data_IF_762141571757
#
_entry.id   IF_762141571757
#
_cell.length_a   1.000
_cell.length_b   1.000
_cell.length_c   1.000
_cell.angle_alpha   90.00
_cell.angle_beta   90.00
_cell.angle_gamma   90.00
#
_symmetry.space_group_name_H-M   'P 1'
#
loop_
_entity.id
_entity.type
_entity.pdbx_description
1 polymer ?
#
# COMPACT_ATOMS: atom_id res chain seq x y z
N UNK A 1 47.67 -14.12 10.40
CA UNK A 1 46.59 -13.71 9.59
C UNK A 1 46.55 -11.82 9.20
N UNK A 2 45.83 -12.08 7.82
CA UNK A 2 45.46 -10.93 7.44
C UNK A 2 45.05 -9.57 8.32
N UNK A 3 45.59 -8.46 8.55
CA UNK A 3 44.66 -7.43 9.25
C UNK A 3 44.72 -6.61 8.74
N UNK A 4 43.66 -7.19 7.70
CA UNK A 4 43.28 -5.89 6.56
C UNK A 4 41.84 -5.70 6.35
N UNK A 5 41.19 -5.00 6.37
CA UNK A 5 39.34 -4.94 6.04
C UNK A 5 39.13 -5.51 4.96
N UNK A 6 37.86 -6.81 5.60
CA UNK A 6 37.81 -7.61 3.82
C UNK A 6 36.86 -6.54 3.10
N UNK A 7 36.73 -5.59 3.02
CA UNK A 7 35.97 -4.43 2.72
C UNK A 7 37.48 -3.70 1.69
N UNK A 8 37.01 -2.97 2.44
CA UNK A 8 38.55 -1.65 1.82
C UNK A 8 39.84 -1.74 1.76
N UNK A 9 40.15 -3.14 2.40
CA UNK A 9 41.75 -4.00 2.56
C UNK A 9 42.40 -2.59 3.19
N UNK A 10 41.98 -1.71 3.79
CA UNK A 10 43.03 -1.05 4.79
C UNK A 10 43.08 -1.59 6.04
N UNK A 11 44.60 -1.68 6.56
CA UNK A 11 44.74 -2.03 7.51
C UNK A 11 44.00 -1.89 8.63
N UNK A 12 43.54 -3.31 9.69
CA UNK A 12 42.98 -2.93 11.44
C UNK A 12 43.85 -3.51 12.26
N UNK A 13 44.21 -2.63 12.97
CA UNK A 13 44.64 -2.70 14.04
C UNK A 13 44.39 -3.37 15.15
N UNK A 14 43.10 -3.63 15.05
CA UNK A 14 42.40 -4.69 16.50
C UNK A 14 42.25 -6.17 16.56
N UNK A 15 42.64 -6.62 15.23
CA UNK A 15 42.40 -8.14 14.99
C UNK A 15 41.30 -8.80 14.21
N UNK A 16 39.90 -6.85 14.32
CA UNK A 16 38.50 -7.38 13.64
C UNK A 16 39.26 -7.53 11.94
N UNK A 17 38.16 -8.05 11.13
CA UNK A 17 38.32 -8.17 9.88
C UNK A 17 37.40 -6.76 9.32
N UNK A 18 36.81 -6.00 8.97
CA UNK A 18 36.34 -4.75 9.77
C UNK A 18 37.00 -3.92 10.32
N UNK A 19 37.14 -2.44 9.37
CA UNK A 19 38.18 -1.58 9.70
C UNK A 19 36.96 -0.54 10.46
N UNK A 20 37.13 0.26 11.22
CA UNK A 20 35.93 1.34 12.33
C UNK A 20 35.54 1.80 11.42
N UNK A 21 35.77 2.40 10.74
CA UNK A 21 34.61 2.64 9.76
C UNK A 21 33.71 2.07 9.12
N UNK A 22 34.20 0.38 8.06
CA UNK A 22 32.74 -0.09 7.69
C UNK A 22 32.23 -0.75 8.89
N UNK A 23 32.71 -1.00 10.38
CA UNK A 23 32.25 -1.25 11.44
C UNK A 23 31.11 -0.41 11.90
N UNK A 24 31.37 1.48 11.60
CA UNK A 24 30.18 2.07 12.60
C UNK A 24 29.01 2.38 10.73
N UNK A 25 29.17 1.98 9.73
CA UNK A 25 28.56 1.76 8.71
C UNK A 25 27.54 0.36 8.89
N UNK A 26 28.09 -0.72 9.58
CA UNK A 26 27.61 -1.92 10.17
C UNK A 26 26.48 -1.71 10.86
N UNK A 27 27.10 -0.95 11.55
CA UNK A 27 25.87 -0.69 13.11
C UNK A 27 25.29 0.44 12.49
N UNK A 28 25.35 1.32 11.94
CA UNK A 28 24.27 2.95 11.50
C UNK A 28 23.09 1.81 10.65
N UNK A 29 23.56 0.89 9.94
CA UNK A 29 22.68 0.01 9.01
C UNK A 29 21.47 -0.61 9.82
N UNK A 30 22.29 -1.40 10.66
CA UNK A 30 21.22 -2.14 11.80
C UNK A 30 20.45 -1.17 12.59
N UNK A 31 20.78 0.08 12.86
CA UNK A 31 20.25 1.06 13.28
C UNK A 31 18.98 1.68 12.67
N UNK A 32 19.31 1.85 11.36
CA UNK A 32 18.22 1.99 10.51
C UNK A 32 17.21 0.99 10.02
N UNK A 33 17.52 -0.95 10.13
CA UNK A 33 16.19 -1.53 9.93
C UNK A 33 15.16 -1.04 10.56
N UNK A 34 15.17 -0.87 11.98
CA UNK A 34 13.96 -0.67 13.09
C UNK A 34 12.95 0.28 12.40
N UNK A 35 13.06 1.44 11.82
CA UNK A 35 12.59 2.35 10.60
C UNK A 35 12.29 2.23 9.47
N UNK A 36 12.82 1.36 9.25
CA UNK A 36 12.58 1.05 7.19
C UNK A 36 11.54 0.22 7.64
N UNK A 37 11.78 -0.89 8.51
CA UNK A 37 11.24 -2.05 8.72
C UNK A 37 9.50 -1.42 8.72
N UNK A 38 9.41 -0.92 9.54
CA UNK A 38 8.18 -0.01 9.75
C UNK A 38 7.45 0.91 8.83
N UNK A 39 7.92 1.79 7.96
CA UNK A 39 7.61 1.99 6.70
C UNK A 39 7.56 1.17 5.85
N UNK A 40 8.20 -0.22 5.60
CA UNK A 40 7.93 -1.48 4.57
C UNK A 40 6.83 -1.87 5.10
N UNK A 41 6.16 -2.12 6.63
CA UNK A 41 5.25 -2.95 7.06
C UNK A 41 3.85 -2.15 6.48
N UNK A 42 4.14 -0.32 6.74
CA UNK A 42 3.06 0.45 6.47
C UNK A 42 2.70 0.69 4.86
N UNK A 43 3.64 0.29 4.09
CA UNK A 43 3.98 -0.09 2.36
C UNK A 43 3.02 -1.48 1.67
N UNK A 44 3.36 -2.66 2.89
CA UNK A 44 3.01 -4.03 3.07
C UNK A 44 1.48 -4.08 2.88
N UNK A 45 1.24 -3.59 4.14
CA UNK A 45 -0.47 -3.33 4.88
C UNK A 45 -1.32 -2.09 3.87
N UNK A 46 -0.61 -1.30 3.58
CA UNK A 46 -1.01 -0.38 2.38
C UNK A 46 -2.02 0.68 3.36
N UNK A 47 -1.82 0.70 4.27
CA UNK A 47 -2.37 1.33 5.61
C UNK A 47 -2.73 2.87 4.83
N UNK A 48 -1.19 3.41 3.94
CA UNK A 48 -1.14 4.55 3.39
C UNK A 48 -2.14 4.53 2.27
N UNK A 49 -2.26 3.71 1.83
CA UNK A 49 -2.79 3.06 0.35
C UNK A 49 -4.72 2.85 0.49
N UNK A 50 -4.85 2.55 1.82
CA UNK A 50 -6.71 2.11 1.84
C UNK A 50 -6.88 3.50 1.83
N UNK A 51 -6.63 4.66 1.81
CA UNK A 51 -7.49 6.14 0.64
C UNK A 51 -6.91 6.54 -0.03
N UNK A 52 -6.17 5.55 -0.81
CA UNK A 52 -5.79 6.37 -1.90
C UNK A 52 -5.78 4.96 -3.58
N UNK A 53 -7.00 4.62 -4.07
CA UNK A 53 -6.95 4.03 -5.40
C UNK A 53 -5.46 3.81 -6.28
N UNK A 54 -5.06 2.61 -6.39
CA UNK A 54 -3.99 2.71 -6.91
C UNK A 54 -3.41 1.62 -8.43
N UNK A 55 -3.53 2.15 -9.80
CA UNK A 55 -3.30 0.97 -10.75
C UNK A 55 -2.48 1.72 -11.35
N UNK A 56 -1.10 0.96 -12.28
CA UNK A 56 -0.27 1.53 -13.05
C UNK A 56 0.81 0.93 -13.58
N UNK A 57 1.22 -0.78 -13.54
CA UNK A 57 2.11 -1.61 -14.60
C UNK A 57 1.63 -2.87 -14.75
N UNK A 58 1.47 -3.03 -16.51
CA UNK A 58 1.11 -4.12 -17.28
C UNK A 58 2.09 -5.57 -16.70
N UNK A 59 0.21 -5.79 -16.02
CA UNK A 59 -0.06 -7.23 -15.22
C UNK A 59 -1.36 -7.68 -15.68
N UNK A 60 -1.96 -8.65 -16.11
CA UNK A 60 -3.40 -8.90 -16.15
C UNK A 60 -4.06 -9.10 -14.31
N UNK A 61 -3.47 -8.46 -13.65
CA UNK A 61 -3.71 -8.90 -11.89
C UNK A 61 -4.58 -7.53 -11.59
N UNK A 62 -5.70 -7.58 -11.12
CA UNK A 62 -6.29 -6.53 -9.91
C UNK A 62 -5.23 -6.85 -8.42
N UNK A 63 -4.88 -5.85 -7.78
CA UNK A 63 -3.82 -5.77 -7.05
C UNK A 63 -4.26 -5.93 -5.59
N UNK A 64 -3.91 -6.68 -4.93
CA UNK A 64 -4.22 -7.46 -3.68
C UNK A 64 -4.09 -6.83 -2.86
N UNK A 65 -4.61 -6.64 -1.24
CA UNK A 65 -4.90 -6.13 -0.29
C UNK A 65 -3.63 -5.83 0.21
N UNK A 66 -2.27 -6.66 -0.29
CA UNK A 66 -1.10 -6.83 0.46
C UNK A 66 -0.42 -6.34 -0.82
N UNK A 67 0.93 -5.60 -0.20
CA UNK A 67 1.86 -5.19 -1.72
C UNK A 67 2.88 -6.42 -1.41
N UNK A 68 2.65 -7.13 -2.76
CA UNK A 68 3.19 -8.86 -2.66
C UNK A 68 5.12 -8.48 -2.80
N UNK A 69 5.55 -7.32 -3.47
CA UNK A 69 6.92 -7.24 -3.48
C UNK A 69 7.54 -6.53 -1.91
N UNK A 70 6.71 -6.19 -1.28
CA UNK A 70 7.21 -5.34 -0.25
C UNK A 70 7.21 -6.30 1.00
N UNK A 71 5.89 -7.19 0.74
CA UNK A 71 5.39 -8.25 1.36
C UNK A 71 6.77 -9.44 1.20
N UNK A 72 6.97 -9.61 0.01
CA UNK A 72 8.11 -10.63 -0.13
C UNK A 72 9.16 -10.05 0.41
N UNK A 73 9.82 -8.97 0.15
CA UNK A 73 11.01 -8.13 1.06
C UNK A 73 10.78 -8.18 2.46
N UNK A 74 9.71 -8.17 3.10
CA UNK A 74 9.56 -8.18 4.66
C UNK A 74 10.10 -9.46 5.16
N UNK A 75 9.70 -10.81 4.31
CA UNK A 75 10.11 -11.72 4.24
C UNK A 75 11.46 -12.34 4.46
N UNK A 76 12.24 -11.49 3.85
CA UNK A 76 13.91 -11.67 3.10
C UNK A 76 14.31 -10.81 4.57
N UNK A 77 14.11 -9.99 4.63
CA UNK A 77 14.75 -8.95 6.10
C UNK A 77 14.05 -9.80 7.21
N UNK A 78 13.49 -10.71 7.55
CA UNK A 78 13.30 -11.72 8.74
C UNK A 78 13.89 -12.96 8.90
N UNK A 79 14.24 -13.18 7.22
CA UNK A 79 14.93 -14.45 7.16
C UNK A 79 16.69 -13.48 7.37
N UNK A 80 16.85 -13.10 6.89
CA UNK A 80 18.29 -12.40 7.28
C UNK A 80 18.28 -12.30 8.45
N UNK A 81 17.46 -11.78 9.37
CA UNK A 81 17.88 -11.42 10.24
C UNK A 81 17.95 -12.45 11.35
N UNK A 82 16.95 -13.02 11.42
CA UNK A 82 17.02 -14.19 12.21
C UNK A 82 17.95 -15.32 11.74
N UNK A 83 18.62 -15.43 10.84
CA UNK A 83 19.90 -16.53 10.50
C UNK A 83 21.13 -15.93 10.96
N UNK A 84 20.85 -15.01 10.95
CA UNK A 84 22.33 -13.63 11.35
C UNK A 84 22.05 -14.08 13.04
N UNK A 85 21.20 -13.96 13.37
CA UNK A 85 21.07 -13.95 15.43
C UNK A 85 21.35 -15.68 15.53
N UNK A 86 20.51 -16.24 14.76
CA UNK A 86 21.11 -17.98 15.27
C UNK A 86 22.22 -18.17 15.01
N UNK A 87 22.98 -17.67 13.77
CA UNK A 87 24.25 -18.54 13.69
C UNK A 87 25.12 -17.35 14.88
N UNK A 88 25.10 -16.65 14.89
CA UNK A 88 25.49 -15.66 16.24
C UNK A 88 25.82 -16.28 17.71
N UNK A 89 24.28 -16.58 18.16
CA UNK A 89 24.27 -17.61 18.97
C UNK A 89 24.58 -18.69 18.78
N UNK A 90 24.33 -19.36 18.19
CA UNK A 90 25.38 -21.63 18.12
C UNK A 90 26.74 -20.69 18.28
N UNK A 91 27.08 -19.88 17.52
CA UNK A 91 29.00 -20.21 17.54
C UNK A 91 29.52 -19.14 18.53
N UNK A 92 29.05 -17.89 18.94
CA UNK A 92 29.68 -17.72 20.23
C UNK A 92 29.02 -17.96 21.30
N UNK A 93 27.63 -18.65 21.72
CA UNK A 93 27.77 -19.13 22.57
C UNK A 93 26.39 -17.79 23.71
N UNK A 94 26.12 -17.11 22.97
CA UNK A 94 25.48 -15.91 22.93
C UNK A 94 24.34 -16.47 23.74
N UNK A 95 23.13 -15.52 24.25
CA UNK A 95 22.10 -15.60 24.22
C UNK A 95 21.18 -14.49 24.13
N UNK A 96 20.47 -14.71 22.73
CA UNK A 96 19.26 -13.25 21.76
C UNK A 96 18.80 -13.48 23.16
N UNK A 97 18.07 -12.30 23.96
CA UNK A 97 17.41 -11.68 24.65
C UNK A 97 17.27 -10.13 24.56
N UNK A 98 15.64 -10.31 24.08
CA UNK A 98 14.80 -8.33 23.92
C UNK A 98 15.40 -7.86 25.60
N UNK A 99 15.49 -6.39 24.49
CA UNK A 99 15.71 -5.56 25.56
C UNK A 99 14.20 -5.23 26.53
N UNK A 100 14.35 -5.45 28.00
CA UNK A 100 13.58 -5.41 29.05
C UNK A 100 12.83 -6.60 28.96
N UNK A 101 13.29 -7.85 28.68
CA UNK A 101 12.13 -8.80 29.30
C UNK A 101 13.25 -9.85 29.23
N UNK A 102 13.02 -10.17 31.21
CA UNK A 102 13.94 -11.79 31.40
C UNK A 102 13.37 -12.97 30.96
N UNK A 103 14.28 -13.89 31.15
CA UNK A 103 13.60 -15.18 31.11
C UNK A 103 12.08 -15.94 32.36
N UNK A 104 11.87 -16.62 31.29
CA UNK A 104 10.84 -17.17 32.33
C UNK A 104 10.82 -17.62 33.43
N UNK A 105 11.87 -18.50 33.73
CA UNK A 105 12.69 -18.94 34.62
C UNK A 105 13.36 -18.17 35.99
N UNK A 106 13.12 -16.89 35.28
CA UNK A 106 13.63 -15.69 36.16
C UNK A 106 13.34 -15.71 37.71
N UNK A 107 13.93 -15.81 39.36
CA UNK A 107 13.40 -15.67 40.26
C UNK A 107 14.24 -14.27 41.29
N UNK A 108 12.98 -13.02 40.54
CA UNK A 108 13.23 -12.40 41.53
C UNK A 108 12.46 -10.99 41.25
N UNK A 109 12.68 -10.13 42.10
CA UNK A 109 11.73 -8.65 41.27
C UNK A 109 11.56 -8.12 40.12
N UNK A 110 10.97 -7.76 39.52
CA UNK A 110 11.03 -6.97 38.15
C UNK A 110 11.25 -5.78 38.45
N UNK A 111 12.02 -5.30 37.39
CA UNK A 111 12.64 -3.44 37.46
C UNK A 111 11.30 -3.07 36.64
N UNK A 112 11.00 -1.86 37.10
CA UNK A 112 9.56 -0.96 36.38
C UNK A 112 10.02 -0.97 34.58
N UNK A 113 9.13 -1.72 34.14
CA UNK A 113 8.49 -1.79 32.70
C UNK A 113 9.60 -2.94 32.12
N UNK A 114 10.19 -3.77 32.96
CA UNK A 114 10.58 -5.10 32.64
C UNK A 114 9.30 -6.33 32.82
N UNK A 115 9.33 -6.99 31.68
CA UNK A 115 8.15 -7.96 31.30
C UNK A 115 9.13 -9.66 31.30
N UNK A 116 8.30 -10.63 32.21
CA UNK A 116 8.71 -12.17 31.86
C UNK A 116 8.22 -12.36 30.12
N UNK A 117 9.82 -13.07 29.82
CA UNK A 117 8.93 -14.00 28.51
C UNK A 117 8.00 -15.12 28.77
N UNK A 118 6.91 -14.52 28.28
CA UNK A 118 5.39 -14.93 27.80
C UNK A 118 5.34 -16.93 27.40
N UNK A 119 6.42 -17.28 26.32
CA UNK A 119 7.27 -18.55 26.11
C UNK A 119 8.32 -19.35 26.30
N UNK A 120 8.93 -20.80 26.11
CA UNK A 120 10.18 -21.01 25.58
C UNK A 120 10.40 -20.80 24.23
N UNK A 121 11.19 -20.58 24.20
CA UNK A 121 11.65 -20.63 22.51
C UNK A 121 11.37 -19.51 21.54
N UNK A 122 11.45 -17.92 22.18
CA UNK A 122 11.31 -16.71 21.90
C UNK A 122 11.94 -16.37 20.81
N UNK A 123 10.79 -16.01 19.55
CA UNK A 123 11.71 -15.63 17.91
C UNK A 123 11.60 -14.02 18.25
N UNK A 124 12.19 -12.98 18.89
CA UNK A 124 11.94 -11.81 18.76
C UNK A 124 11.61 -11.15 17.35
N UNK A 125 10.89 -9.81 17.54
CA UNK A 125 10.06 -8.81 16.15
C UNK A 125 12.02 -8.77 15.29
N UNK A 126 11.85 -8.48 13.64
CA UNK A 126 12.88 -7.90 13.55
C UNK A 126 13.27 -6.39 13.93
N UNK A 127 12.42 -6.28 14.54
CA UNK A 127 13.03 -4.37 15.33
C UNK A 127 14.60 -5.13 16.55
N UNK A 128 13.92 -5.96 17.21
CA UNK A 128 14.64 -6.46 18.42
C UNK A 128 15.73 -7.07 17.91
N UNK A 129 15.62 -7.98 16.99
CA UNK A 129 16.93 -9.17 16.29
C UNK A 129 18.10 -7.09 16.06
N UNK A 130 17.38 -6.29 14.85
CA UNK A 130 18.04 -5.68 14.41
C UNK A 130 18.76 -4.79 15.43
N UNK A 131 18.26 -4.33 16.67
CA UNK A 131 19.08 -3.59 18.02
C UNK A 131 19.99 -4.67 18.31
N UNK A 132 19.85 -6.07 18.54
CA UNK A 132 20.68 -6.38 18.95
C UNK A 132 21.75 -7.07 18.13
N UNK A 133 21.87 -7.22 17.06
CA UNK A 133 22.54 -7.63 15.81
C UNK A 133 23.87 -6.06 16.11
N UNK A 134 23.06 -4.80 16.20
CA UNK A 134 23.67 -3.59 15.97
C UNK A 134 24.59 -4.07 17.41
N UNK A 135 24.55 -3.68 18.74
CA UNK A 135 24.98 -4.27 20.05
C UNK A 135 26.31 -5.44 20.03
N UNK A 136 25.85 -6.47 19.27
CA UNK A 136 26.91 -7.40 18.86
C UNK A 136 28.19 -6.79 17.32
N UNK A 137 27.82 -5.38 16.74
CA UNK A 137 28.47 -5.58 15.71
C UNK A 137 29.79 -5.93 15.49
N UNK A 138 30.73 -5.68 16.75
CA UNK A 138 32.16 -6.08 16.79
C UNK A 138 32.09 -7.61 17.12
N UNK A 139 31.18 -8.52 17.17
CA UNK A 139 31.56 -10.16 17.22
C UNK A 139 31.31 -10.14 15.74
N UNK A 140 30.19 -9.55 15.12
CA UNK A 140 30.42 -9.57 13.36
C UNK A 140 31.37 -9.55 13.02
N UNK A 141 32.32 -8.26 13.42
CA UNK A 141 33.48 -7.65 12.61
C UNK A 141 34.74 -8.67 12.72
N UNK A 142 35.13 -9.92 13.79
CA UNK A 142 35.27 -10.92 13.99
C UNK A 142 35.18 -11.74 13.08
N UNK A 143 34.17 -12.21 12.52
CA UNK A 143 33.98 -13.41 11.22
C UNK A 143 34.77 -13.57 10.25
N UNK A 144 35.17 -14.65 9.87
CA UNK A 144 35.77 -14.73 8.65
C UNK A 144 35.09 -14.55 7.37
N UNK A 145 33.66 -14.73 7.23
CA UNK A 145 32.28 -14.85 6.24
C UNK A 145 31.84 -13.19 6.28
N UNK A 146 32.70 -12.33 7.43
CA UNK A 146 32.19 -10.88 7.89
C UNK A 146 31.90 -10.25 6.45
N UNK A 147 32.15 -10.10 5.05
CA UNK A 147 32.22 -9.74 4.42
C UNK A 147 30.86 -10.03 3.47
N UNK A 148 30.13 -11.29 3.29
CA UNK A 148 28.86 -11.26 2.90
C UNK A 148 27.68 -10.76 4.09
N UNK A 149 28.56 -11.21 5.22
CA UNK A 149 26.97 -10.39 6.19
C UNK A 149 27.04 -9.00 5.91
N UNK A 150 28.33 -8.32 5.73
CA UNK A 150 28.04 -6.60 5.35
C UNK A 150 27.31 -6.68 4.36
N UNK A 151 27.66 -7.44 3.21
CA UNK A 151 27.01 -6.57 1.91
C UNK A 151 25.58 -6.87 1.94
N UNK A 152 25.19 -8.21 2.49
CA UNK A 152 23.43 -8.87 2.90
C UNK A 152 22.70 -7.68 4.04
N UNK A 153 23.25 -6.85 4.85
CA UNK A 153 22.82 -6.14 5.11
C UNK A 153 22.79 -4.38 4.17
N UNK A 154 23.77 -4.16 4.07
CA UNK A 154 24.05 -2.84 3.01
C UNK A 154 23.01 -3.01 1.88
N UNK A 155 23.02 -4.14 0.88
CA UNK A 155 21.55 -4.83 0.45
C UNK A 155 20.56 -3.96 0.65
N UNK A 156 20.08 -4.25 1.75
CA UNK A 156 18.84 -3.67 2.49
C UNK A 156 18.97 -2.58 2.83
N UNK A 157 19.43 -1.72 3.22
CA UNK A 157 19.22 -0.32 3.44
C UNK A 157 20.37 1.01 2.61
N UNK A 158 21.12 0.12 1.89
CA UNK A 158 21.90 1.22 1.32
C UNK A 158 23.71 1.36 1.24
N UNK A 159 24.30 1.37 0.02
CA UNK A 159 25.83 1.57 0.35
C UNK A 159 26.31 2.97 0.72
N UNK A 160 27.04 3.11 2.11
CA UNK A 160 27.15 4.20 2.59
C UNK A 160 28.53 4.58 1.87
N UNK A 161 29.54 3.57 1.65
CA UNK A 161 30.98 3.77 0.93
C UNK A 161 30.85 4.17 -0.47
N UNK A 162 29.47 4.23 -1.27
CA UNK A 162 29.66 4.92 -2.47
C UNK A 162 28.58 5.88 -2.87
N UNK A 163 28.83 7.15 -3.00
CA UNK A 163 27.91 8.42 -3.37
C UNK A 163 26.55 8.15 -3.98
N UNK A 164 27.46 7.13 -4.87
CA UNK A 164 26.44 7.20 -5.95
C UNK A 164 25.69 5.49 -6.34
N UNK A 165 25.74 4.98 -5.09
CA UNK A 165 25.06 3.70 -5.15
C UNK A 165 23.98 3.95 -5.56
N UNK A 166 22.71 2.99 -5.76
CA UNK A 166 21.57 2.49 -5.49
C UNK A 166 21.33 2.80 -4.19
N UNK A 167 20.19 3.47 -3.88
CA UNK A 167 19.60 3.07 -2.59
C UNK A 167 18.72 1.70 -2.14
N UNK A 168 19.26 1.59 -0.95
CA UNK A 168 18.84 0.10 -0.67
C UNK A 168 17.91 -0.72 -0.93
N UNK A 169 17.53 -1.58 -0.84
CA UNK A 169 16.14 -2.83 -1.40
C UNK A 169 14.86 -2.00 -0.55
N UNK A 170 15.49 -1.88 0.69
CA UNK A 170 13.91 -1.13 1.59
C UNK A 170 13.87 -0.05 1.28
N UNK A 171 14.30 0.79 0.61
CA UNK A 171 14.28 2.40 0.50
C UNK A 171 13.82 2.33 -1.05
N UNK A 172 14.11 1.87 -1.89
CA UNK A 172 13.78 1.23 -3.28
C UNK A 172 12.31 0.76 -3.64
N UNK A 173 11.64 -0.15 -2.28
CA UNK A 173 10.60 -0.79 -2.33
C UNK A 173 9.50 0.47 -1.57
N UNK A 174 9.87 0.85 -0.45
CA UNK A 174 9.12 1.87 0.01
C UNK A 174 8.68 3.21 -0.68
N UNK A 175 9.65 3.39 -1.62
CA UNK A 175 9.27 4.70 -2.66
C UNK A 175 9.48 4.55 -3.78
N UNK A 176 8.68 3.62 -4.18
CA UNK A 176 8.21 2.77 -5.23
C UNK A 176 7.27 3.92 -5.92
N UNK A 177 7.68 4.50 -6.97
CA UNK A 177 6.74 5.77 -8.01
C UNK A 177 5.71 4.77 -8.50
N UNK A 178 4.79 4.03 -7.77
CA UNK A 178 3.27 3.81 -8.45
C UNK A 178 2.38 4.48 -9.20
N UNK A 179 2.01 4.75 -10.35
CA UNK A 179 1.05 5.54 -11.10
C UNK A 179 -0.10 5.09 -9.76
N UNK A 180 -1.13 5.61 -9.42
CA UNK A 180 -2.41 5.84 -8.89
C UNK A 180 -3.32 6.47 -9.35
N UNK A 181 -4.61 5.62 -9.66
CA UNK A 181 -5.51 6.69 -10.28
C UNK A 181 -6.22 7.48 -9.95
N UNK A 182 -5.95 8.70 -10.32
CA UNK A 182 -6.22 10.05 -10.05
C UNK A 182 -7.82 10.45 -10.39
N UNK A 183 -8.83 9.39 -10.85
CA UNK A 183 -10.03 10.02 -11.33
C UNK A 183 -10.40 10.31 -12.90
N UNK A 184 -11.82 10.27 -13.62
CA UNK A 184 -11.79 11.14 -14.59
C UNK A 184 -11.32 12.92 -14.45
N UNK A 185 -11.05 13.11 -15.77
CA UNK A 185 -10.83 14.71 -15.92
C UNK A 185 -12.11 15.74 -16.15
N UNK A 186 -11.96 16.52 -14.94
CA UNK A 186 -13.28 16.85 -14.56
C UNK A 186 -13.34 18.11 -15.27
N UNK A 187 -12.50 18.87 -16.55
CA UNK A 187 -12.41 19.73 -17.44
C UNK A 187 -13.41 19.75 -18.49
N UNK A 188 -14.28 20.43 -18.45
CA UNK A 188 -15.48 21.09 -18.85
C UNK A 188 -14.62 21.75 -20.67
N UNK A 189 -15.37 20.57 -21.61
CA UNK A 189 -15.11 20.47 -22.89
C UNK A 189 -16.29 21.07 -24.18
N UNK A 190 -17.57 21.22 -23.02
CA UNK A 190 -18.46 22.19 -23.95
C UNK A 190 -19.66 22.06 -23.17
N UNK A 191 -20.45 22.30 -23.59
CA UNK A 191 -21.87 22.56 -23.11
C UNK A 191 -23.39 21.91 -24.15
N UNK A 192 -23.99 20.67 -23.31
CA UNK A 192 -24.87 20.19 -24.08
C UNK A 192 -25.54 21.20 -24.61
N UNK A 193 -26.82 20.39 -25.34
CA UNK A 193 -28.43 21.53 -25.89
C UNK A 193 -29.19 22.12 -24.83
N UNK A 194 -29.14 21.25 -23.71
CA UNK A 194 -29.72 21.82 -22.41
C UNK A 194 -28.73 22.64 -21.17
N UNK A 195 -28.17 22.84 -21.74
CA UNK A 195 -27.04 23.79 -20.96
C UNK A 195 -25.57 22.99 -20.41
N UNK A 196 -26.41 21.88 -20.08
CA UNK A 196 -25.44 20.96 -19.02
C UNK A 196 -23.91 20.76 -19.58
N UNK A 197 -22.82 21.05 -18.35
CA UNK A 197 -21.50 21.18 -19.05
C UNK A 197 -20.61 19.10 -19.03
N UNK A 198 -20.05 19.37 -21.02
CA UNK A 198 -19.30 18.54 -20.79
C UNK A 198 -18.66 18.11 -20.54
N UNK A 199 -17.95 17.05 -19.91
CA UNK A 199 -16.54 17.46 -18.79
C UNK A 199 -15.78 16.63 -20.07
N UNK A 200 -14.52 16.58 -20.07
CA UNK A 200 -13.16 15.71 -21.03
C UNK A 200 -13.41 14.33 -20.48
N UNK A 201 -13.72 13.91 -19.62
CA UNK A 201 -13.70 12.17 -18.89
C UNK A 201 -12.46 11.45 -18.83
N UNK A 202 -11.05 12.31 -19.64
CA UNK A 202 -10.19 11.31 -19.80
C UNK A 202 -9.74 10.14 -18.44
N UNK A 203 -9.10 9.30 -18.06
CA UNK A 203 -8.62 8.76 -17.14
C UNK A 203 -7.01 9.17 -16.84
N UNK A 204 -7.34 9.86 -15.62
CA UNK A 204 -6.04 10.64 -15.07
C UNK A 204 -5.34 9.39 -14.29
N UNK A 205 -4.00 9.51 -14.14
CA UNK A 205 -3.25 8.50 -13.50
C UNK A 205 -2.08 9.84 -12.56
N UNK A 206 -1.64 9.85 -11.51
CA UNK A 206 -0.88 10.27 -11.14
C UNK A 206 0.28 9.45 -10.01
N UNK A 207 1.44 10.03 -10.00
CA UNK A 207 2.41 8.68 -8.76
C UNK A 207 2.08 9.38 -7.43
N UNK A 208 2.45 7.73 -6.73
CA UNK A 208 1.87 7.76 -5.46
C UNK A 208 2.57 9.36 -4.56
N UNK A 209 1.60 10.20 -4.03
CA UNK A 209 2.36 11.49 -3.02
C UNK A 209 2.20 12.56 -4.07
N UNK A 210 1.39 12.23 -5.44
CA UNK A 210 1.71 13.84 -5.93
C UNK A 210 0.27 14.10 -5.99
N UNK A 211 0.24 15.87 -5.72
CA UNK A 211 -0.78 16.60 -5.94
C UNK A 211 -1.33 16.97 -6.72
N UNK A 212 -1.02 16.81 -8.07
CA UNK A 212 -1.88 17.15 -9.29
C UNK A 212 -1.65 16.21 -10.18
N UNK A 213 -2.31 16.11 -11.10
CA UNK A 213 -2.16 15.14 -12.44
C UNK A 213 -2.55 15.65 -13.79
N UNK A 214 -1.64 15.24 -14.72
CA UNK A 214 -1.91 15.83 -15.81
C UNK A 214 -2.83 15.22 -16.80
N UNK A 215 -3.89 16.20 -17.41
CA UNK A 215 -4.81 15.80 -18.56
C UNK A 215 -4.15 15.64 -20.04
N UNK A 216 -3.54 14.96 -21.05
CA UNK A 216 -3.04 14.76 -21.51
C UNK A 216 -3.87 15.18 -23.19
N UNK A 217 -5.50 14.78 -22.73
CA UNK A 217 -6.40 15.49 -23.94
C UNK A 217 -6.61 17.23 -23.58
N UNK A 218 -6.89 17.44 -22.58
CA UNK A 218 -7.03 18.84 -22.35
C UNK A 218 -6.11 19.75 -22.49
N UNK A 219 -4.36 19.13 -22.34
CA UNK A 219 -3.58 20.00 -22.72
C UNK A 219 -3.18 19.93 -24.04
N UNK A 220 -3.54 19.17 -25.03
CA UNK A 220 -3.34 18.79 -26.33
C UNK A 220 -4.60 19.51 -27.13
N UNK A 221 -5.73 20.00 -26.63
CA UNK A 221 -6.94 21.06 -27.34
C UNK A 221 -6.17 21.75 -27.63
N UNK A 222 -6.84 22.69 -28.66
CA UNK A 222 -6.31 24.16 -29.67
C UNK A 222 -7.90 25.02 -29.04
N UNK A 223 -8.25 25.93 -28.64
CA UNK A 223 -7.32 26.35 -27.39
C UNK A 223 -6.85 25.21 -26.59
N UNK A 224 -5.50 25.26 -25.69
CA UNK A 224 -5.67 24.32 -24.47
C UNK A 224 -6.18 24.43 -22.98
N UNK A 225 -7.12 23.75 -22.79
CA UNK A 225 -8.02 23.78 -21.54
C UNK A 225 -6.99 23.58 -20.08
N UNK A 226 -7.79 23.69 -19.30
CA UNK A 226 -7.32 23.45 -17.71
C UNK A 226 -7.05 21.77 -17.73
N UNK A 227 -5.78 21.55 -17.55
CA UNK A 227 -4.96 19.91 -17.25
C UNK A 227 -4.33 19.64 -15.98
N UNK A 228 -4.52 20.55 -15.64
CA UNK A 228 -3.44 20.00 -14.14
C UNK A 228 -4.99 20.05 -13.39
N UNK A 229 -5.23 18.62 -12.58
CA UNK A 229 -6.31 18.65 -11.86
C UNK A 229 -5.74 17.91 -10.55
N UNK A 230 -6.13 19.17 -9.64
CA UNK A 230 -5.65 18.23 -8.12
C UNK A 230 -6.07 16.88 -7.69
N UNK A 231 -5.32 16.03 -7.08
CA UNK A 231 -5.24 14.34 -7.62
C UNK A 231 -6.35 14.12 -6.26
N UNK A 232 -6.13 14.77 -5.12
CA UNK A 232 -6.87 14.67 -4.16
C UNK A 232 -9.00 15.12 -3.98
N UNK A 233 -8.88 16.61 -4.35
CA UNK A 233 -10.47 17.00 -4.89
C UNK A 233 -10.83 16.29 -6.12
N UNK A 234 -10.19 15.94 -6.89
CA UNK A 234 -10.76 15.19 -8.24
C UNK A 234 -10.65 13.62 -7.75
N UNK A 235 -10.17 12.80 -6.72
CA UNK A 235 -10.65 11.69 -6.54
C UNK A 235 -11.63 11.48 -5.75
N UNK A 236 -11.70 12.64 -4.66
CA UNK A 236 -13.04 13.03 -3.85
C UNK A 236 -14.08 12.86 -4.74
N UNK A 237 -13.86 13.80 -5.70
CA UNK A 237 -15.33 13.97 -7.02
C UNK A 237 -15.82 12.98 -7.42
N UNK A 238 -14.54 11.77 -7.80
CA UNK A 238 -14.89 10.39 -8.96
C UNK A 238 -15.62 9.36 -7.75
N UNK A 239 -14.86 9.81 -6.24
CA UNK A 239 -15.78 9.03 -5.15
C UNK A 239 -17.23 9.52 -5.39
N UNK A 240 -17.78 10.84 -4.86
CA UNK A 240 -18.52 11.24 -4.92
C UNK A 240 -19.70 11.12 -6.19
N UNK A 241 -19.11 10.58 -7.71
CA UNK A 241 -19.85 10.17 -8.45
C UNK A 241 -19.67 8.59 -8.62
N UNK A 242 -19.11 8.00 -7.63
CA UNK A 242 -19.51 6.40 -7.10
C UNK A 242 -21.19 6.35 -7.18
N UNK A 243 -21.96 7.40 -7.56
CA UNK A 243 -23.34 6.75 -8.01
C UNK A 243 -23.46 5.54 -8.69
N UNK A 244 -22.53 5.01 -9.42
CA UNK A 244 -22.90 3.77 -10.66
C UNK A 244 -22.44 2.39 -9.44
N UNK A 245 -23.27 1.99 -9.51
CA UNK A 245 -23.09 0.62 -8.76
C UNK A 245 -24.18 -0.80 -9.08
N UNK A 246 -23.67 -2.09 -9.23
CA UNK A 246 -24.64 -2.62 -9.18
C UNK A 246 -26.19 -3.14 -8.92
N UNK A 247 -26.54 -4.15 -9.47
CA UNK A 247 -28.31 -4.49 -8.97
C UNK A 247 -27.84 -4.83 -7.25
N UNK A 248 -27.37 -5.82 -7.16
CA UNK A 248 -27.14 -6.19 -5.81
C UNK A 248 -26.65 -5.04 -4.78
N UNK A 249 -25.53 -4.39 -4.82
CA UNK A 249 -25.35 -2.88 -3.95
C UNK A 249 -26.13 -1.99 -4.02
N UNK A 250 -26.99 -1.79 -5.07
CA UNK A 250 -28.02 -0.75 -4.68
C UNK A 250 -28.86 -1.27 -4.32
N UNK A 251 -29.38 -2.76 -3.94
CA UNK A 251 -30.61 -3.21 -2.81
C UNK A 251 -30.21 -2.86 -1.26
N UNK A 252 -28.52 -3.33 -1.50
CA UNK A 252 -28.16 -3.13 0.13
C UNK A 252 -27.85 -1.89 0.53
N UNK A 253 -27.62 -0.72 -0.37
CA UNK A 253 -27.38 0.38 0.20
C UNK A 253 -28.45 1.26 0.31
N UNK A 254 -29.71 1.22 -0.61
CA UNK A 254 -30.67 1.34 -0.35
C UNK A 254 -31.47 0.68 1.33
N UNK A 255 -31.37 -0.21 1.24
CA UNK A 255 -31.76 -0.51 2.35
C UNK A 255 -31.05 0.07 3.72
N UNK A 256 -30.13 0.23 3.93
CA UNK A 256 -29.13 0.78 4.74
C UNK A 256 -29.58 2.24 5.02
N UNK A 257 -30.05 2.78 3.79
CA UNK A 257 -30.96 4.38 4.08
C UNK A 257 -32.20 3.94 4.71
N UNK A 258 -32.50 2.90 4.90
CA UNK A 258 -34.26 3.09 5.45
C UNK A 258 -35.23 3.06 4.03
N UNK A 259 -34.86 3.24 2.76
CA UNK A 259 -35.75 3.00 1.52
C UNK A 259 -35.28 1.67 0.60
N UNK A 260 -35.94 0.40 1.53
CA UNK A 260 -35.49 -0.71 0.62
C UNK A 260 -36.17 -0.65 -0.90
N UNK A 261 -35.22 -1.26 -1.51
CA UNK A 261 -35.64 -1.48 -3.01
C UNK A 261 -35.64 -3.25 -3.16
N UNK A 262 -36.63 -3.83 -3.93
CA UNK A 262 -36.43 -5.34 -4.46
C UNK A 262 -35.72 -5.40 -6.26
N UNK A 263 -35.28 -6.32 -6.47
CA UNK A 263 -35.31 -6.65 -7.62
C UNK A 263 -36.06 -6.35 -8.65
N UNK A 264 -37.33 -7.34 -8.39
CA UNK A 264 -38.97 -6.79 -8.92
C UNK A 264 -39.08 -5.23 -9.34
N UNK A 265 -38.73 -4.49 -8.69
CA UNK A 265 -38.93 -3.22 -8.87
C UNK A 265 -38.10 -2.40 -9.72
N UNK A 266 -36.87 -2.74 -9.55
CA UNK A 266 -35.51 -3.00 -10.83
C UNK A 266 -35.44 -2.95 -11.78
N UNK A 267 -36.37 -4.49 -11.85
CA UNK A 267 -36.64 -4.62 -13.41
C UNK A 267 -37.95 -4.13 -14.19
N UNK A 268 -39.29 -3.59 -13.13
CA UNK A 268 -40.05 -2.52 -13.47
C UNK A 268 -39.47 -1.59 -14.04
N UNK A 269 -38.56 -0.73 -13.39
CA UNK A 269 -38.29 0.49 -13.73
C UNK A 269 -37.37 0.22 -15.51
N UNK A 270 -36.61 -0.70 -15.25
CA UNK A 270 -35.79 -1.12 -16.56
C UNK A 270 -36.82 -1.60 -18.29
N UNK A 271 -38.37 -2.35 -17.60
CA UNK A 271 -38.59 -2.32 -18.56
C UNK A 271 -39.60 -1.36 -18.99
N UNK A 272 -39.93 0.15 -18.00
CA UNK A 272 -41.02 1.03 -17.80
C UNK A 272 -39.64 1.97 -18.61
N UNK A 273 -38.24 1.80 -19.53
CA UNK A 273 -37.64 2.61 -19.62
C UNK A 273 -36.96 3.67 -18.66
N UNK A 274 -37.63 3.76 -17.17
CA UNK A 274 -37.64 4.43 -16.70
C UNK A 274 -36.40 5.00 -15.63
N UNK A 275 -35.35 3.53 -15.99
CA UNK A 275 -34.17 2.96 -15.24
C UNK A 275 -33.16 2.90 -16.34
N UNK A 276 -31.88 4.06 -16.19
CA UNK A 276 -30.92 3.87 -17.69
C UNK A 276 -29.76 2.65 -17.05
N UNK A 277 -29.42 2.17 -17.89
CA UNK A 277 -28.24 1.00 -17.57
C UNK A 277 -26.97 1.88 -18.24
N UNK A 278 -26.48 2.21 -17.27
CA UNK A 278 -24.94 3.38 -16.98
C UNK A 278 -23.70 2.44 -17.83
N UNK A 279 -23.49 0.93 -17.74
CA UNK A 279 -22.65 -0.22 -18.25
C UNK A 279 -22.99 -1.92 -17.95
N UNK A 280 -21.71 -2.00 -18.27
CA UNK A 280 -22.02 -3.94 -17.79
C UNK A 280 -20.34 -3.95 -17.18
N UNK A 281 -21.02 -4.51 -15.98
CA UNK A 281 -19.14 -5.16 -15.42
C UNK A 281 -18.97 -6.28 -15.74
N UNK A 282 -18.36 -6.32 -16.63
CA UNK A 282 -17.34 -7.79 -17.06
C UNK A 282 -16.12 -8.05 -16.53
N UNK A 283 -16.15 -9.28 -16.14
CA UNK A 283 -14.73 -9.64 -15.51
C UNK A 283 -13.89 -8.57 -14.92
N UNK A 284 -14.47 -7.45 -13.70
CA UNK A 284 -14.22 -6.56 -13.14
C UNK A 284 -14.54 -5.51 -13.70
N UNK A 285 -14.68 -5.55 -14.89
CA UNK A 285 -14.43 -4.21 -15.91
C UNK A 285 -15.49 -3.16 -16.19
N UNK A 286 -15.93 -2.32 -16.24
CA UNK A 286 -17.31 -1.36 -16.86
C UNK A 286 -16.81 -1.44 -18.11
N UNK A 287 -17.81 -1.94 -18.89
CA UNK A 287 -18.07 -1.96 -20.43
C UNK A 287 -19.53 -1.13 -21.02
N UNK A 288 -19.34 -0.42 -22.08
CA UNK A 288 -20.74 0.15 -22.46
C UNK A 288 -21.34 -0.79 -23.05
N UNK A 289 -21.14 -1.88 -23.60
CA UNK A 289 -22.24 -2.86 -24.18
C UNK A 289 -21.84 -4.17 -23.32
N UNK A 290 -22.33 -5.07 -23.23
CA UNK A 290 -22.68 -6.29 -22.64
C UNK A 290 -21.87 -7.35 -23.62
N UNK A 291 -20.88 -7.92 -22.85
CA UNK A 291 -19.83 -8.81 -23.95
C UNK A 291 -20.33 -10.32 -23.05
N UNK A 292 -20.88 -10.90 -22.08
CA UNK A 292 -21.15 -12.23 -21.53
C UNK A 292 -22.49 -11.53 -21.33
N UNK A 293 -23.76 -12.99 -21.34
CA UNK A 293 -24.80 -13.17 -20.26
C UNK A 293 -24.42 -12.79 -18.48
N UNK A 294 -23.33 -13.23 -17.87
CA UNK A 294 -22.67 -13.07 -16.80
C UNK A 294 -22.73 -11.69 -16.28
N UNK A 295 -22.64 -10.57 -17.50
CA UNK A 295 -21.83 -9.25 -16.77
C UNK A 295 -22.98 -9.01 -16.03
N UNK A 296 -22.90 -8.14 -15.18
CA UNK A 296 -23.77 -7.18 -14.34
C UNK A 296 -24.46 -5.73 -14.76
N UNK A 297 -25.37 -5.58 -14.56
CA UNK A 297 -25.63 -4.30 -14.95
C UNK A 297 -25.57 -3.27 -13.99
N UNK A 298 -24.69 -2.06 -14.34
CA UNK A 298 -24.51 -0.69 -13.37
C UNK A 298 -25.38 0.22 -13.68
N UNK A 299 -25.93 0.92 -12.57
CA UNK A 299 -26.59 2.08 -12.82
C UNK A 299 -26.22 2.81 -11.30
N UNK A 300 -27.14 3.87 -11.92
CA UNK A 300 -26.72 5.20 -10.63
C UNK A 300 -27.95 5.30 -9.51
N UNK A 301 -27.24 5.19 -8.78
CA UNK A 301 -28.01 5.00 -7.10
C UNK A 301 -28.29 6.73 -7.35
N UNK A 302 -28.35 7.96 -7.46
CA UNK A 302 -28.99 9.13 -7.82
C UNK A 302 -30.31 8.46 -8.68
N UNK A 303 -29.71 8.38 -9.90
CA UNK A 303 -31.50 8.14 -10.45
C UNK A 303 -32.27 7.10 -10.08
N UNK A 304 -31.72 5.98 -9.18
CA UNK A 304 -32.43 5.17 -7.91
C UNK A 304 -32.89 5.94 -6.95
N UNK A 305 -32.27 6.76 -6.15
CA UNK A 305 -33.23 7.55 -5.20
C UNK A 305 -34.07 8.33 -5.56
N UNK A 306 -33.67 9.00 -6.71
CA UNK A 306 -35.07 9.95 -7.65
C UNK A 306 -36.08 9.16 -7.97
N UNK A 307 -36.60 7.80 -8.26
CA UNK A 307 -37.09 6.83 -9.07
C UNK A 307 -37.75 6.68 -7.87
N UNK A 308 -37.52 6.46 -6.77
CA UNK A 308 -38.08 6.08 -5.12
C UNK A 308 -38.97 6.92 -4.72
N UNK A 309 -37.99 8.35 -5.05
CA UNK A 309 -39.06 9.48 -4.30
C UNK A 309 -40.11 9.48 -4.75
N UNK A 310 -40.70 9.54 -6.30
CA UNK A 310 -41.35 9.32 -7.33
C UNK A 310 -42.60 8.24 -6.82
N UNK A 311 -41.93 6.87 -6.99
CA UNK A 311 -43.12 6.14 -6.77
C UNK A 311 -43.45 6.26 -5.41
N UNK A 312 -42.94 6.65 -4.18
CA UNK A 312 -43.89 7.23 -3.37
C UNK A 312 -44.65 8.45 -3.07
N UNK A 313 -44.48 9.11 -3.85
CA UNK A 313 -45.49 10.57 -3.87
C UNK A 313 -46.61 9.90 -4.63
N UNK A 314 -46.43 8.74 -6.04
CA UNK A 314 -47.51 8.28 -7.02
C UNK A 314 -48.44 7.39 -5.74
N UNK A 315 -47.62 6.50 -5.19
CA UNK A 315 -48.71 6.08 -4.05
C UNK A 315 -49.31 6.65 -3.21
N UNK A 316 -48.74 8.05 -2.22
CA UNK A 316 -49.53 8.24 -1.80
C UNK A 316 -50.29 8.96 -1.97
N UNK A 317 -50.30 9.67 -3.73
CA UNK A 317 -51.68 10.52 -3.72
C UNK A 317 -52.62 9.53 -4.41
N UNK A 318 -52.30 8.22 -4.09
CA UNK A 318 -53.66 6.93 -4.79
C UNK A 318 -54.13 6.56 -3.52
N UNK A 319 -53.23 6.76 -2.46
CA UNK A 319 -54.27 6.53 -1.47
C UNK A 319 -54.99 7.78 -0.01
N UNK A 320 -54.46 8.93 -1.06
CA UNK A 320 -55.36 10.13 -0.39
C UNK A 320 -56.45 9.96 -1.42
N UNK A 321 -56.60 9.51 -2.40
CA UNK A 321 -57.41 9.52 -3.77
C UNK A 321 -58.67 8.40 -3.53
N UNK A 322 -58.52 7.40 -2.60
CA UNK A 322 -59.03 6.85 -2.26
C UNK A 322 -59.90 6.65 -1.05
#
# INVERSE_FOLDING_TARGET
MSNHCTICKTETGSGLLLCNTHLTYLRNAFDEIPWLWQELQTTVTKTDRLNMGVTGRKSTDSPSPINWGASRLAGEVDIVLTRMVATLVAENGLRFMPSRKVPQGFIGPLLDGWERMDRPGYSGSVVQRAVWLRHHASVIAGREDVRDWYFQVINLTGDPDTPKAPPGKLVVEINKRTETWAGPCPTVVGYGRSGEPIECGEILYAYNGAEDAECGECRKADPPRSHIVNVKDNLNRALLAQDILTERHITEVMAGLGQPIYSDLIQRWLRDERLEVQGYLHHDRIVDKRLSARDSRLFSLKQVKQLRRQDRKQRGLAEVAS
#
